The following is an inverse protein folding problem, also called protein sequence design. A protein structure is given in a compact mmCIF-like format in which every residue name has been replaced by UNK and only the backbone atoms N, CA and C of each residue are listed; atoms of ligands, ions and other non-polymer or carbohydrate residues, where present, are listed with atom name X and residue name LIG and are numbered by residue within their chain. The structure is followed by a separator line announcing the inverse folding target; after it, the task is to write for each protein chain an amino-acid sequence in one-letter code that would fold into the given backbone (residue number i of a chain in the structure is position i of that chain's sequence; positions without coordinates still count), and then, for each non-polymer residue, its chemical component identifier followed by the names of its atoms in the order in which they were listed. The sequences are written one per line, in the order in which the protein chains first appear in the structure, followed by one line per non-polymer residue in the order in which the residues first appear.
data_IF_636636637706
#
_entry.id   IF_636636637706
#
_cell.length_a   1.000
_cell.length_b   1.000
_cell.length_c   1.000
_cell.angle_alpha   90.00
_cell.angle_beta   90.00
_cell.angle_gamma   90.00
#
_symmetry.space_group_name_H-M   'P 1'
#
loop_
_entity.id
_entity.type
_entity.pdbx_description
1 polymer ?
#
# COMPACT_ATOMS: atom_id res chain seq x y z
N UNK A 1 -19.46 77.68 -4.48
CA UNK A 1 -18.63 77.65 -5.58
C UNK A 1 -18.87 76.86 -6.72
N UNK A 2 -19.20 77.43 -7.99
CA UNK A 2 -19.34 76.59 -9.30
C UNK A 2 -18.59 76.19 -9.87
N UNK A 3 -18.50 75.32 -11.07
CA UNK A 3 -18.37 74.75 -11.94
C UNK A 3 -17.86 73.42 -11.94
N UNK A 4 -18.94 72.59 -12.74
CA UNK A 4 -18.81 72.50 -14.27
C UNK A 4 -17.47 71.72 -14.94
N UNK A 5 -17.74 70.63 -15.94
CA UNK A 5 -18.38 69.78 -16.65
C UNK A 5 -17.62 68.53 -17.05
N UNK A 6 -18.06 67.47 -17.46
CA UNK A 6 -18.29 67.11 -18.58
C UNK A 6 -18.13 65.26 -18.73
N UNK A 7 -19.43 64.72 -19.54
CA UNK A 7 -19.61 64.19 -20.31
C UNK A 7 -18.91 62.68 -21.16
N UNK A 8 -20.17 61.93 -20.73
CA UNK A 8 -19.93 60.62 -21.78
C UNK A 8 -18.90 59.61 -21.75
N UNK A 9 -19.13 58.42 -21.49
CA UNK A 9 -19.56 57.15 -22.33
C UNK A 9 -20.31 56.28 -21.20
N UNK A 10 -21.13 55.64 -22.00
CA UNK A 10 -22.12 54.40 -21.45
C UNK A 10 -21.44 53.30 -21.81
N UNK A 11 -20.42 52.18 -21.59
CA UNK A 11 -19.84 51.04 -21.96
C UNK A 11 -20.75 49.95 -21.23
N UNK A 12 -21.02 49.34 -21.86
CA UNK A 12 -21.63 47.68 -21.44
C UNK A 12 -20.21 46.56 -21.46
N UNK A 13 -20.88 45.99 -20.51
CA UNK A 13 -19.72 44.54 -20.33
C UNK A 13 -20.10 43.50 -20.21
N UNK A 14 -19.52 42.02 -19.79
CA UNK A 14 -20.04 40.51 -20.41
C UNK A 14 -19.46 39.95 -19.62
N UNK A 15 -19.43 38.92 -19.01
CA UNK A 15 -18.52 37.81 -18.86
C UNK A 15 -18.60 36.65 -18.29
N UNK A 16 -17.57 35.51 -18.52
CA UNK A 16 -17.91 34.09 -18.35
C UNK A 16 -17.27 33.51 -17.34
N UNK A 17 -17.75 32.08 -16.83
CA UNK A 17 -17.19 31.08 -16.09
C UNK A 17 -16.56 29.82 -16.86
N UNK A 18 -15.81 29.56 -16.43
CA UNK A 18 -15.35 27.70 -16.57
C UNK A 18 -15.90 27.04 -15.41
N UNK A 19 -17.07 26.26 -15.79
CA UNK A 19 -17.67 25.36 -14.73
C UNK A 19 -17.13 24.04 -14.57
N UNK A 20 -16.24 23.68 -14.15
CA UNK A 20 -16.43 22.13 -13.29
C UNK A 20 -17.31 22.50 -12.05
N UNK A 21 -18.03 21.56 -12.15
CA UNK A 21 -19.82 21.26 -11.28
C UNK A 21 -19.63 22.31 -9.64
N UNK A 22 -20.65 23.65 -10.43
CA UNK A 22 -21.80 23.97 -9.01
C UNK A 22 -20.53 25.04 -8.28
N UNK A 23 -20.70 26.24 -8.02
CA UNK A 23 -21.07 27.49 -7.05
C UNK A 23 -20.64 28.71 -7.83
N UNK A 24 -21.23 29.76 -6.46
CA UNK A 24 -22.45 30.91 -6.93
C UNK A 24 -21.80 32.22 -7.66
N UNK A 25 -22.54 32.77 -8.77
CA UNK A 25 -22.41 34.03 -9.09
C UNK A 25 -21.68 35.13 -8.72
N UNK A 26 -20.77 35.68 -9.86
CA UNK A 26 -21.15 37.44 -9.69
C UNK A 26 -19.26 37.46 -9.43
N UNK A 27 -18.75 37.60 -10.89
CA UNK A 27 -17.35 38.55 -11.15
C UNK A 27 -17.17 38.68 -13.02
N UNK A 28 -16.35 39.50 -12.89
CA UNK A 28 -16.52 40.00 -14.48
C UNK A 28 -15.03 39.85 -15.24
N UNK A 29 -15.13 39.84 -16.39
CA UNK A 29 -14.48 39.42 -17.33
C UNK A 29 -13.57 40.41 -18.02
N UNK A 30 -12.29 40.84 -18.00
CA UNK A 30 -11.63 41.27 -18.59
C UNK A 30 -10.45 40.92 -19.49
N UNK A 31 -10.44 39.22 -19.42
CA UNK A 31 -9.50 38.66 -20.24
C UNK A 31 -10.60 37.22 -20.69
N UNK A 32 -10.80 36.85 -22.12
CA UNK A 32 -11.27 36.01 -22.21
C UNK A 32 -9.84 35.27 -22.13
N UNK A 33 -10.01 34.27 -21.33
CA UNK A 33 -8.87 33.20 -20.92
C UNK A 33 -8.40 32.28 -22.00
N UNK A 34 -7.45 31.90 -22.70
CA UNK A 34 -7.37 31.51 -23.57
C UNK A 34 -7.71 29.21 -23.60
N UNK A 35 -8.34 29.31 -24.58
CA UNK A 35 -9.17 27.74 -24.24
C UNK A 35 -8.05 26.96 -24.63
N UNK A 36 -8.26 25.80 -23.69
CA UNK A 36 -6.77 24.89 -24.24
C UNK A 36 -7.89 23.42 -24.39
N UNK A 37 -7.61 22.54 -25.96
CA UNK A 37 -8.12 21.64 -26.27
C UNK A 37 -6.92 20.11 -26.15
N UNK A 38 -7.35 19.21 -26.04
CA UNK A 38 -7.13 18.07 -26.99
C UNK A 38 -7.54 17.23 -27.86
N UNK A 39 -6.27 16.95 -29.21
CA UNK A 39 -7.13 16.44 -30.17
C UNK A 39 -8.44 15.67 -29.67
N UNK A 40 -9.93 15.74 -30.50
CA UNK A 40 -10.88 14.28 -30.03
C UNK A 40 -11.42 15.07 -28.90
N UNK A 41 -11.15 15.95 -28.32
CA UNK A 41 -11.78 16.39 -26.81
C UNK A 41 -13.07 17.24 -27.40
N UNK A 42 -14.24 17.94 -26.53
CA UNK A 42 -15.34 18.89 -26.43
C UNK A 42 -15.17 20.01 -25.05
N UNK A 43 -14.99 20.95 -25.60
CA UNK A 43 -15.47 21.83 -24.42
C UNK A 43 -16.30 22.82 -24.49
N UNK A 44 -17.49 22.95 -23.41
CA UNK A 44 -18.31 23.73 -23.96
C UNK A 44 -18.51 25.20 -22.84
N UNK A 45 -18.71 26.50 -23.06
CA UNK A 45 -18.99 27.57 -22.18
C UNK A 45 -19.98 27.98 -22.29
N UNK A 46 -20.88 28.63 -21.25
CA UNK A 46 -21.86 29.80 -21.20
C UNK A 46 -22.15 30.75 -22.00
N UNK A 47 -22.77 31.06 -23.18
CA UNK A 47 -22.89 32.24 -23.49
C UNK A 47 -24.18 33.30 -23.14
N UNK A 48 -23.86 34.31 -22.83
CA UNK A 48 -24.70 35.06 -22.13
C UNK A 48 -24.74 37.04 -22.79
N UNK A 49 -26.09 36.97 -23.10
CA UNK A 49 -26.14 38.43 -23.82
C UNK A 49 -26.30 39.36 -22.70
N UNK A 50 -26.36 40.32 -23.38
CA UNK A 50 -27.01 41.35 -22.50
C UNK A 50 -28.78 41.78 -23.26
N UNK A 51 -29.42 42.35 -22.35
CA UNK A 51 -31.06 42.67 -22.64
C UNK A 51 -31.43 43.01 -23.91
N UNK A 52 -30.68 43.43 -24.69
CA UNK A 52 -30.68 44.00 -25.68
C UNK A 52 -30.64 43.27 -27.02
N UNK A 53 -29.90 41.76 -26.86
CA UNK A 53 -29.63 40.97 -28.30
C UNK A 53 -30.42 39.77 -27.80
N UNK A 54 -30.58 39.33 -29.35
CA UNK A 54 -31.27 37.78 -29.44
C UNK A 54 -30.46 36.91 -29.94
N UNK A 55 -30.53 35.72 -29.56
CA UNK A 55 -29.82 34.22 -29.99
C UNK A 55 -29.74 34.64 -31.68
N UNK A 56 -31.04 34.88 -32.26
CA UNK A 56 -30.36 34.97 -33.58
C UNK A 56 -29.67 35.63 -34.15
N UNK A 57 -28.96 36.70 -33.39
CA UNK A 57 -28.07 37.56 -33.61
C UNK A 57 -26.34 37.35 -33.35
N UNK A 58 -26.52 35.82 -33.22
CA UNK A 58 -25.16 35.37 -33.07
C UNK A 58 -24.95 34.63 -33.81
N UNK A 59 -23.75 34.76 -34.22
CA UNK A 59 -22.85 33.96 -35.21
C UNK A 59 -21.09 33.21 -34.65
N UNK A 60 -21.18 32.01 -35.14
CA UNK A 60 -19.63 31.51 -34.53
C UNK A 60 -19.37 30.89 -35.95
N UNK A 61 -18.15 31.44 -36.03
CA UNK A 61 -17.27 30.76 -37.23
C UNK A 61 -15.95 30.23 -36.69
N UNK A 62 -15.31 29.35 -37.23
CA UNK A 62 -14.32 28.66 -37.32
C UNK A 62 -13.17 28.80 -38.39
N UNK A 63 -12.16 29.99 -38.56
CA UNK A 63 -11.35 30.29 -39.46
C UNK A 63 -10.29 28.86 -39.83
N UNK A 64 -10.02 28.18 -39.20
CA UNK A 64 -8.99 27.01 -39.65
C UNK A 64 -9.69 25.97 -39.49
N UNK A 65 -9.38 24.94 -40.60
CA UNK A 65 -9.30 23.64 -40.55
C UNK A 65 -8.98 22.56 -38.75
N UNK A 66 -9.59 21.70 -38.46
CA UNK A 66 -9.65 20.60 -37.43
C UNK A 66 -10.07 21.01 -36.17
N UNK A 67 -10.74 22.74 -35.99
CA UNK A 67 -11.75 22.99 -34.86
C UNK A 67 -13.28 23.50 -34.89
N UNK A 68 -14.20 22.77 -34.94
CA UNK A 68 -15.12 22.98 -35.19
C UNK A 68 -15.84 23.96 -33.87
N UNK A 69 -16.96 24.88 -34.03
CA UNK A 69 -17.87 25.32 -32.82
C UNK A 69 -19.26 25.74 -33.27
N UNK A 70 -20.17 25.54 -32.10
CA UNK A 70 -21.05 25.07 -32.45
C UNK A 70 -22.00 26.14 -31.28
N UNK A 71 -23.21 26.61 -31.43
CA UNK A 71 -24.07 27.22 -30.37
C UNK A 71 -25.11 26.70 -30.39
N UNK A 72 -25.37 25.69 -29.13
CA UNK A 72 -26.64 25.07 -28.97
C UNK A 72 -27.37 26.26 -28.18
N UNK A 73 -29.17 26.39 -28.62
CA UNK A 73 -29.87 26.87 -28.17
C UNK A 73 -30.19 26.81 -26.51
N UNK A 74 -30.74 27.93 -26.01
CA UNK A 74 -30.65 28.10 -24.18
C UNK A 74 -32.69 27.20 -24.74
N UNK A 75 -32.66 26.23 -22.88
CA UNK A 75 -33.70 25.27 -22.80
C UNK A 75 -34.36 26.45 -22.35
N UNK A 76 -36.06 26.30 -22.34
CA UNK A 76 -37.31 26.67 -22.14
C UNK A 76 -37.25 27.55 -20.46
N UNK A 77 -36.24 26.83 -19.55
CA UNK A 77 -35.74 27.46 -18.68
C UNK A 77 -34.83 27.92 -18.52
N UNK A 78 -34.07 28.55 -19.16
CA UNK A 78 -33.03 28.99 -19.07
C UNK A 78 -33.17 30.35 -18.70
N UNK A 79 -31.97 31.28 -17.29
CA UNK A 79 -32.05 32.37 -16.97
C UNK A 79 -32.08 33.78 -17.97
N UNK A 80 -32.97 34.64 -17.90
CA UNK A 80 -32.61 35.90 -18.62
C UNK A 80 -31.32 36.58 -19.07
N UNK A 81 -31.41 36.49 -20.08
CA UNK A 81 -29.79 37.04 -21.27
C UNK A 81 -29.24 35.59 -21.10
N UNK A 82 -29.32 34.51 -21.71
CA UNK A 82 -28.68 33.39 -21.48
C UNK A 82 -28.67 32.91 -22.87
N UNK A 83 -27.67 32.89 -23.37
CA UNK A 83 -27.50 32.97 -25.61
C UNK A 83 -27.20 31.13 -25.84
N UNK A 84 -27.06 30.51 -24.71
CA UNK A 84 -27.00 29.07 -25.01
C UNK A 84 -25.55 28.73 -25.02
N UNK A 85 -25.01 27.57 -25.02
CA UNK A 85 -24.03 26.73 -24.84
C UNK A 85 -23.00 27.14 -26.30
N UNK A 86 -22.12 27.23 -26.20
CA UNK A 86 -20.86 27.10 -27.04
C UNK A 86 -19.85 26.22 -26.76
N UNK A 87 -19.98 25.21 -27.72
CA UNK A 87 -19.17 23.94 -27.88
C UNK A 87 -18.60 24.15 -28.95
N UNK A 88 -17.23 24.13 -28.72
CA UNK A 88 -15.91 23.77 -29.39
C UNK A 88 -15.37 22.63 -29.21
N UNK A 89 -14.95 21.83 -30.52
CA UNK A 89 -14.54 20.83 -30.55
C UNK A 89 -13.39 20.73 -31.71
N UNK A 90 -12.34 19.72 -31.26
CA UNK A 90 -10.67 19.53 -31.53
C UNK A 90 -11.21 18.20 -32.36
N UNK A 91 -11.05 18.24 -33.60
CA UNK A 91 -10.75 16.94 -34.44
C UNK A 91 -9.63 15.97 -33.77
N UNK A 92 -9.99 14.82 -34.24
CA UNK A 92 -8.51 13.77 -34.02
C UNK A 92 -7.71 14.30 -34.21
N UNK A 93 -7.59 14.67 -35.59
CA UNK A 93 -6.56 15.01 -36.44
C UNK A 93 -6.09 16.41 -36.51
N UNK A 94 -6.49 17.00 -35.50
CA UNK A 94 -5.69 18.77 -35.31
C UNK A 94 -4.63 18.25 -34.74
N UNK A 95 -3.93 19.35 -35.88
CA UNK A 95 -2.38 19.67 -35.25
C UNK A 95 -2.07 20.30 -34.20
N UNK A 96 -0.96 20.38 -33.57
CA UNK A 96 -0.92 21.09 -32.51
C UNK A 96 -1.03 22.81 -33.01
N UNK A 97 -1.77 23.66 -31.94
CA UNK A 97 -1.38 25.45 -32.07
C UNK A 97 -2.17 25.72 -31.29
N UNK A 98 -2.18 26.97 -31.41
CA UNK A 98 -2.88 28.26 -31.35
C UNK A 98 -4.00 28.14 -32.62
N UNK A 99 -5.31 28.39 -32.45
CA UNK A 99 -6.50 28.61 -33.39
C UNK A 99 -7.29 29.69 -32.84
N UNK A 100 -8.53 30.46 -33.64
CA UNK A 100 -8.99 31.48 -33.30
C UNK A 100 -10.16 31.49 -33.84
N UNK A 101 -11.25 31.16 -32.72
CA UNK A 101 -12.79 30.80 -32.80
C UNK A 101 -13.13 32.70 -32.58
N UNK A 102 -14.06 33.11 -33.94
CA UNK A 102 -14.96 34.35 -34.09
C UNK A 102 -16.01 34.28 -33.49
N UNK A 103 -16.65 35.25 -32.74
CA UNK A 103 -17.88 34.95 -32.05
C UNK A 103 -18.48 36.20 -32.50
N UNK A 104 -19.11 35.96 -33.28
CA UNK A 104 -19.90 37.33 -33.31
C UNK A 104 -21.10 38.03 -33.10
N UNK A 105 -21.32 39.08 -32.16
CA UNK A 105 -22.92 39.26 -31.21
C UNK A 105 -23.31 40.81 -32.19
N UNK A 106 -24.44 40.81 -32.96
CA UNK A 106 -24.50 42.50 -33.60
C UNK A 106 -23.58 43.00 -34.01
N UNK A 107 -23.18 42.60 -34.80
CA UNK A 107 -21.88 43.08 -35.99
C UNK A 107 -20.33 43.64 -34.96
N UNK A 108 -20.62 43.05 -33.47
CA UNK A 108 -19.24 42.82 -32.79
C UNK A 108 -18.41 41.39 -32.62
N UNK A 109 -17.32 41.86 -33.38
CA UNK A 109 -16.83 40.66 -33.24
C UNK A 109 -15.43 40.34 -32.15
N UNK A 110 -15.89 39.39 -32.04
CA UNK A 110 -14.41 38.35 -31.03
C UNK A 110 -13.72 37.80 -30.98
N UNK A 111 -12.53 37.59 -31.00
CA UNK A 111 -11.69 36.49 -30.97
C UNK A 111 -11.76 35.81 -29.52
N UNK A 112 -11.63 34.42 -29.71
CA UNK A 112 -11.65 33.54 -28.62
C UNK A 112 -10.12 33.07 -29.14
N UNK A 113 -9.15 32.67 -28.69
CA UNK A 113 -7.95 32.14 -28.78
C UNK A 113 -8.27 30.66 -27.95
N UNK A 114 -7.98 29.59 -29.01
CA UNK A 114 -7.75 28.20 -28.86
C UNK A 114 -6.88 27.51 -28.99
N UNK A 115 -5.84 26.80 -27.83
CA UNK A 115 -4.96 25.95 -28.28
C UNK A 115 -5.35 24.49 -28.37
N UNK A 116 -4.69 23.91 -29.33
CA UNK A 116 -4.80 22.96 -29.26
C UNK A 116 -3.61 21.71 -28.75
N UNK A 117 -3.25 20.85 -28.11
CA UNK A 117 -2.14 20.72 -27.37
C UNK A 117 -2.40 18.85 -27.59
N UNK A 118 -1.50 18.80 -27.53
CA UNK A 118 -0.84 16.89 -27.95
C UNK A 118 -1.76 16.77 -27.02
N UNK A 119 -2.65 15.53 -27.24
CA UNK A 119 -3.06 14.99 -25.78
C UNK A 119 -2.10 13.54 -25.72
N UNK A 120 -1.62 14.02 -23.97
CA UNK A 120 -0.56 12.91 -23.10
C UNK A 120 -1.29 11.73 -23.73
N UNK A 121 -0.22 10.91 -24.41
CA UNK A 121 -0.49 9.69 -24.82
C UNK A 121 -0.99 8.49 -23.48
N UNK A 122 -1.97 7.85 -23.75
CA UNK A 122 -2.39 7.20 -22.29
C UNK A 122 -1.67 6.42 -22.16
N UNK A 123 -1.95 6.39 -19.88
CA UNK A 123 -0.21 5.54 -19.57
C UNK A 123 -0.62 4.00 -20.15
N UNK A 124 1.04 3.55 -20.31
CA UNK A 124 0.26 2.15 -20.92
C UNK A 124 1.68 1.30 -19.74
N UNK A 125 1.44 -0.12 -19.95
CA UNK A 125 1.93 -0.98 -19.34
C UNK A 125 3.53 -0.95 -19.52
N UNK A 126 4.16 -1.30 -18.35
CA UNK A 126 5.46 -1.03 -18.48
C UNK A 126 6.65 0.43 -18.75
N UNK A 127 5.56 1.63 -18.80
CA UNK A 127 6.28 2.58 -18.06
C UNK A 127 6.36 3.01 -16.93
N UNK A 128 6.98 4.29 -16.33
CA UNK A 128 7.18 4.87 -15.19
C UNK A 128 6.35 5.73 -15.01
N UNK A 129 5.03 6.35 -14.03
CA UNK A 129 3.93 7.08 -13.80
C UNK A 129 4.76 7.89 -12.71
N UNK A 130 4.00 9.14 -13.18
CA UNK A 130 4.65 10.03 -11.46
C UNK A 130 3.51 10.22 -10.77
N UNK A 131 2.84 9.80 -9.77
CA UNK A 131 1.50 9.93 -8.93
C UNK A 131 1.84 10.48 -7.55
N UNK A 132 0.46 11.82 -8.01
CA UNK A 132 0.41 12.17 -6.03
C UNK A 132 -0.85 11.32 -5.82
N UNK A 133 -1.38 11.35 -5.18
CA UNK A 133 -2.04 10.15 -4.56
C UNK A 133 -2.62 10.45 -2.87
N UNK A 134 -4.08 10.74 -2.41
CA UNK A 134 -4.41 10.53 -1.26
C UNK A 134 -5.61 9.05 -1.27
N UNK A 135 -5.17 8.49 0.20
CA UNK A 135 -5.89 7.22 0.28
C UNK A 135 -6.70 7.13 1.92
N UNK A 136 -7.83 7.03 1.36
CA UNK A 136 -9.11 6.99 2.37
C UNK A 136 -9.79 5.83 2.69
N UNK A 137 -9.87 6.19 4.29
CA UNK A 137 -11.32 4.66 4.34
C UNK A 137 -12.32 4.78 3.63
N UNK A 138 -13.13 4.12 3.71
CA UNK A 138 -14.85 4.61 2.78
C UNK A 138 -15.28 5.65 3.73
N UNK A 139 -15.50 5.53 4.82
CA UNK A 139 -15.73 6.50 6.12
C UNK A 139 -15.02 7.81 5.65
N UNK A 140 -14.07 8.47 4.70
CA UNK A 140 -13.62 9.51 4.24
C UNK A 140 -11.90 9.85 5.27
N UNK A 141 -11.69 8.67 6.06
CA UNK A 141 -10.62 9.22 7.02
C UNK A 141 -9.80 8.95 6.29
N UNK A 142 -8.54 10.17 6.15
CA UNK A 142 -6.94 9.92 5.25
C UNK A 142 -5.84 9.14 5.83
N UNK A 143 -5.40 7.88 5.69
CA UNK A 143 -4.95 7.02 5.88
C UNK A 143 -3.38 7.41 5.20
N UNK A 144 -3.16 7.69 3.99
CA UNK A 144 -2.21 7.65 3.30
C UNK A 144 -2.21 9.12 1.89
N UNK A 145 -1.05 10.25 1.69
CA UNK A 145 -0.72 10.70 1.03
C UNK A 145 0.65 10.67 1.21
N UNK A 146 0.49 11.36 -0.51
CA UNK A 146 1.85 12.39 -0.65
C UNK A 146 1.63 13.47 -1.16
N UNK A 147 0.32 13.72 -1.49
CA UNK A 147 -0.27 15.06 -2.10
C UNK A 147 0.11 16.06 -0.45
N UNK A 148 1.12 16.82 -0.62
CA UNK A 148 0.79 18.48 0.50
C UNK A 148 -0.09 19.04 1.20
N UNK A 149 -1.07 19.02 0.06
CA UNK A 149 -2.30 20.06 0.20
C UNK A 149 -3.15 18.64 1.26
N UNK A 150 -3.66 17.78 0.70
CA UNK A 150 -4.38 16.74 1.89
C UNK A 150 -4.06 16.98 3.45
N UNK A 151 -3.48 17.52 3.87
CA UNK A 151 -2.57 17.14 5.59
C UNK A 151 -3.22 18.00 6.59
N UNK A 152 -4.45 18.93 6.11
CA UNK A 152 -5.19 19.51 7.13
C UNK A 152 -6.22 18.53 7.93
N UNK A 153 -6.08 16.96 8.47
CA UNK A 153 -6.28 16.44 8.93
C UNK A 153 -5.34 15.39 9.61
N UNK A 154 -5.48 15.20 11.04
CA UNK A 154 -4.61 14.05 11.60
C UNK A 154 -4.37 13.09 10.86
N UNK A 155 -3.38 12.28 10.34
CA UNK A 155 -3.11 11.14 9.88
C UNK A 155 -3.23 10.19 11.37
N UNK A 156 -4.19 8.77 11.40
CA UNK A 156 -4.31 8.10 12.16
C UNK A 156 -3.11 7.53 12.41
N UNK A 157 -2.13 7.90 13.50
CA UNK A 157 -1.09 7.29 14.01
C UNK A 157 -1.49 5.91 14.80
N UNK A 158 -1.78 4.84 13.74
CA UNK A 158 -1.50 3.43 13.58
C UNK A 158 0.06 3.26 13.88
N UNK A 159 0.30 2.21 14.83
CA UNK A 159 1.79 2.13 15.24
C UNK A 159 2.75 1.80 13.63
N UNK A 160 1.65 1.63 12.26
CA UNK A 160 2.81 0.90 11.23
C UNK A 160 2.53 2.11 10.36
N UNK A 161 2.25 3.37 10.85
CA UNK A 161 2.16 4.17 9.41
C UNK A 161 3.44 5.24 9.54
N UNK A 162 4.43 5.18 9.00
CA UNK A 162 5.56 6.14 8.47
C UNK A 162 4.91 7.29 8.27
N UNK A 163 4.88 8.45 8.83
CA UNK A 163 4.44 9.71 7.93
C UNK A 163 5.71 9.36 6.63
N UNK A 164 4.67 9.85 5.34
CA UNK A 164 5.50 10.46 4.00
C UNK A 164 7.03 11.20 4.84
N UNK A 165 8.02 10.43 4.33
CA UNK A 165 9.31 11.07 4.40
C UNK A 165 9.65 11.82 3.67
N UNK A 166 8.57 12.17 2.24
CA UNK A 166 8.99 13.24 1.78
C UNK A 166 7.28 13.18 0.89
N UNK A 167 6.51 14.39 0.96
CA UNK A 167 5.33 14.81 0.52
C UNK A 167 5.69 15.25 -1.26
N UNK A 168 4.96 15.11 -2.13
CA UNK A 168 5.07 15.14 -3.56
C UNK A 168 4.75 13.39 -4.44
N UNK A 169 4.84 13.92 -5.67
CA UNK A 169 4.41 12.75 -6.84
C UNK A 169 5.64 11.85 -6.49
N UNK A 170 5.34 10.94 -6.55
CA UNK A 170 6.21 9.80 -6.47
C UNK A 170 6.11 8.43 -8.18
N UNK A 171 7.59 8.43 -8.08
CA UNK A 171 7.54 7.77 -9.23
C UNK A 171 7.26 6.24 -9.34
N UNK A 172 6.64 5.64 -10.05
CA UNK A 172 6.01 3.87 -9.82
C UNK A 172 5.86 3.38 -11.14
N UNK A 173 6.63 2.50 -11.59
CA UNK A 173 6.44 1.37 -12.43
C UNK A 173 5.38 1.15 -12.56
N UNK A 174 4.83 1.46 -14.00
CA UNK A 174 3.31 1.06 -13.78
C UNK A 174 3.18 -1.26 -14.63
N UNK A 175 3.28 -2.19 -13.88
CA UNK A 175 3.57 -3.56 -14.59
C UNK A 175 2.93 -4.22 -13.29
N UNK A 176 2.47 -5.18 -13.89
CA UNK A 176 2.32 -6.44 -13.10
C UNK A 176 2.74 -6.75 -11.69
N UNK A 177 3.88 -6.63 -11.80
CA UNK A 177 5.20 -6.88 -10.46
C UNK A 177 5.34 -5.27 -9.89
N UNK A 178 4.34 -4.29 -10.25
CA UNK A 178 4.49 -3.15 -9.25
C UNK A 178 4.15 -3.50 -7.84
N UNK A 179 4.68 -2.43 -7.12
CA UNK A 179 4.27 -2.20 -5.65
C UNK A 179 2.47 -1.68 -5.09
N UNK A 180 2.23 -1.42 -6.28
CA UNK A 180 0.88 -1.28 -6.09
C UNK A 180 -0.11 -1.93 -6.41
N UNK A 181 -1.52 -2.08 -5.56
CA UNK A 181 -2.63 -2.57 -5.61
C UNK A 181 -2.52 -2.90 -7.30
N UNK A 182 -3.36 -4.34 -7.63
CA UNK A 182 -3.71 -4.38 -8.84
C UNK A 182 -4.68 -3.75 -9.61
N UNK A 183 -5.69 -3.74 -8.75
CA UNK A 183 -6.76 -2.71 -9.10
C UNK A 183 -6.12 -1.21 -9.38
N UNK A 184 -6.00 -0.85 -8.47
CA UNK A 184 -5.03 0.31 -8.82
C UNK A 184 -3.83 0.80 -10.51
N UNK A 185 -3.33 -0.13 -10.30
CA UNK A 185 -2.24 -0.38 -11.70
C UNK A 185 -3.37 -0.42 -12.97
N UNK A 186 -4.68 -1.60 -13.05
CA UNK A 186 -5.66 -1.75 -13.87
C UNK A 186 -6.22 -0.41 -14.26
N UNK A 187 -6.18 0.61 -13.00
CA UNK A 187 -7.03 1.86 -13.04
C UNK A 187 -6.07 3.03 -13.82
N UNK A 188 -5.15 2.86 -13.34
CA UNK A 188 -3.92 3.82 -13.72
C UNK A 188 -3.32 3.26 -15.36
N UNK A 189 -3.52 2.25 -15.72
CA UNK A 189 -3.63 2.06 -17.14
C UNK A 189 -4.41 2.02 -18.05
N UNK A 190 -4.47 3.09 -18.93
CA UNK A 190 -5.06 3.72 -20.15
C UNK A 190 -5.47 4.85 -19.84
N UNK A 191 -5.39 5.29 -18.78
CA UNK A 191 -5.96 6.50 -18.30
C UNK A 191 -4.69 7.46 -18.67
N UNK A 192 -5.43 8.77 -18.98
CA UNK A 192 -4.55 10.06 -19.31
C UNK A 192 -4.08 10.60 -18.38
N UNK A 193 -2.88 11.37 -18.68
CA UNK A 193 -1.54 12.51 -17.82
C UNK A 193 -2.81 13.54 -17.51
N UNK A 194 -2.21 13.98 -16.44
CA UNK A 194 -3.07 15.01 -15.90
C UNK A 194 -4.55 14.80 -15.57
N UNK A 195 -5.16 13.76 -15.38
CA UNK A 195 -6.77 13.16 -15.22
C UNK A 195 -6.38 12.52 -13.35
N UNK A 196 -7.21 13.26 -13.01
CA UNK A 196 -7.56 12.36 -11.34
C UNK A 196 -8.30 11.17 -11.85
N UNK A 197 -8.21 10.37 -10.42
CA UNK A 197 -9.18 8.67 -10.51
C UNK A 197 -9.08 8.41 -9.28
N UNK A 198 -10.80 8.27 -9.30
CA UNK A 198 -10.92 7.59 -7.61
C UNK A 198 -11.33 6.49 -8.06
N UNK A 199 -10.51 5.41 -7.17
CA UNK A 199 -9.98 4.04 -7.24
C UNK A 199 -10.52 3.04 -5.82
N UNK A 200 -11.30 2.11 -5.73
CA UNK A 200 -11.76 1.62 -4.37
C UNK A 200 -11.08 0.37 -4.56
N UNK A 201 -10.75 0.22 -3.62
CA UNK A 201 -9.43 -0.84 -3.72
C UNK A 201 -9.55 -2.16 -2.71
N UNK A 202 -10.34 -3.07 -2.47
CA UNK A 202 -10.39 -3.71 -1.35
C UNK A 202 -9.49 -4.35 -0.53
N UNK A 203 -9.69 -4.81 0.74
CA UNK A 203 -8.46 -5.48 1.39
C UNK A 203 -6.83 -4.95 1.04
N UNK A 204 -6.63 -3.93 1.37
CA UNK A 204 -5.22 -3.70 0.68
C UNK A 204 -4.24 -3.96 1.43
N UNK A 205 -4.63 -3.78 2.61
CA UNK A 205 -4.01 -4.59 4.49
C UNK A 205 -4.20 -5.85 4.63
N UNK A 206 -4.94 -6.76 3.38
CA UNK A 206 -5.13 -7.84 3.53
C UNK A 206 -6.49 -7.96 4.43
N UNK A 207 -7.13 -9.50 4.26
CA UNK A 207 -8.20 -9.63 5.04
C UNK A 207 -8.60 -9.02 6.71
N UNK A 208 -9.51 -9.12 7.43
CA UNK A 208 -9.86 -8.59 8.57
C UNK A 208 -8.89 -10.22 9.45
N UNK A 209 -9.30 -11.23 8.92
CA UNK A 209 -8.87 -12.73 8.98
C UNK A 209 -7.49 -13.63 8.55
N UNK A 210 -6.92 -13.97 8.88
CA UNK A 210 -6.19 -14.44 7.95
C UNK A 210 -6.00 -16.26 8.54
N UNK A 211 -6.62 -17.40 7.89
CA UNK A 211 -6.55 -18.28 8.23
C UNK A 211 -4.80 -19.05 8.04
N UNK A 212 -4.77 -19.69 9.00
CA UNK A 212 -3.15 -20.49 9.46
C UNK A 212 -3.40 -21.81 9.62
N UNK A 213 -2.63 -22.87 9.77
CA UNK A 213 -2.30 -24.18 9.94
C UNK A 213 -1.65 -24.58 10.50
N UNK A 214 -1.77 -25.67 11.20
CA UNK A 214 -0.59 -26.08 12.14
C UNK A 214 -0.94 -27.59 12.13
N UNK A 215 -0.26 -28.34 12.24
CA UNK A 215 -0.26 -30.03 12.44
C UNK A 215 -1.05 -30.31 13.53
N UNK A 216 -1.92 -31.55 13.54
CA UNK A 216 -2.17 -31.70 14.62
C UNK A 216 -1.71 -32.89 15.15
N UNK A 217 -0.72 -33.23 14.47
CA UNK A 217 0.25 -34.63 14.84
C UNK A 217 1.83 -34.05 14.62
N UNK A 218 2.88 -34.07 15.93
CA UNK A 218 3.70 -33.65 15.93
C UNK A 218 4.93 -35.14 16.47
N UNK A 219 5.98 -34.96 16.05
CA UNK A 219 6.94 -35.86 16.49
C UNK A 219 7.88 -35.35 16.96
N UNK A 220 8.21 -35.65 18.49
CA UNK A 220 9.76 -35.43 19.36
C UNK A 220 10.91 -36.63 18.83
N UNK A 221 11.53 -36.21 18.44
CA UNK A 221 12.94 -37.06 19.15
C UNK A 221 13.33 -37.23 20.08
N UNK A 222 13.62 -38.06 20.95
CA UNK A 222 13.74 -38.79 22.38
C UNK A 222 15.19 -38.21 22.23
N UNK A 223 16.13 -38.64 21.36
CA UNK A 223 17.55 -38.09 21.19
C UNK A 223 17.94 -36.68 20.66
N UNK A 224 18.78 -35.85 21.21
CA UNK A 224 19.21 -34.71 20.12
C UNK A 224 20.44 -34.65 20.17
N UNK A 225 21.20 -34.67 19.23
CA UNK A 225 22.26 -34.29 19.14
C UNK A 225 23.02 -32.48 19.39
N UNK A 226 23.74 -31.84 20.12
CA UNK A 226 24.07 -30.56 19.91
C UNK A 226 25.55 -30.51 19.83
N UNK A 227 26.14 -29.68 19.69
CA UNK A 227 27.49 -29.29 19.16
C UNK A 227 27.73 -28.75 20.59
N UNK A 228 29.03 -29.52 21.20
CA UNK A 228 30.15 -29.23 22.38
C UNK A 228 30.68 -27.97 22.38
N UNK A 229 30.85 -27.15 21.25
CA UNK A 229 31.69 -25.98 20.74
C UNK A 229 30.66 -25.42 19.26
N UNK A 230 30.38 -24.33 19.59
CA UNK A 230 29.78 -23.38 18.29
C UNK A 230 30.23 -22.27 18.19
N UNK A 231 31.19 -22.23 17.15
CA UNK A 231 31.46 -21.15 16.52
C UNK A 231 30.53 -19.97 15.16
N UNK A 232 30.03 -18.75 16.42
CA UNK A 232 29.25 -18.49 15.87
C UNK A 232 29.82 -16.85 15.15
N UNK A 233 29.65 -16.51 13.87
CA UNK A 233 29.60 -15.20 13.51
C UNK A 233 29.15 -13.61 14.47
N UNK A 234 30.20 -13.01 14.17
CA UNK A 234 29.69 -11.74 15.86
C UNK A 234 28.21 -11.25 15.17
N UNK A 235 27.64 -11.31 14.15
CA UNK A 235 26.09 -10.22 14.06
C UNK A 235 25.58 -11.89 14.67
N UNK A 236 25.54 -13.01 14.67
CA UNK A 236 24.69 -13.86 14.79
C UNK A 236 24.74 -14.05 16.68
N UNK A 237 26.15 -14.33 17.38
CA UNK A 237 26.39 -14.13 18.73
C UNK A 237 25.35 -12.93 19.58
N UNK A 238 25.29 -11.70 18.58
CA UNK A 238 24.98 -10.64 19.12
C UNK A 238 23.45 -10.78 19.50
N UNK A 239 22.70 -11.55 18.96
CA UNK A 239 21.61 -11.88 19.40
C UNK A 239 21.33 -12.68 20.17
N UNK A 240 22.24 -13.34 20.91
CA UNK A 240 22.07 -14.62 21.72
C UNK A 240 22.99 -13.98 23.18
N UNK A 241 23.65 -13.06 22.82
CA UNK A 241 25.02 -12.74 23.92
C UNK A 241 24.11 -11.43 24.15
N UNK A 242 24.65 -11.21 25.75
CA UNK A 242 24.29 -9.50 26.11
C UNK A 242 25.42 -9.18 25.85
N UNK A 243 25.38 -7.53 25.54
CA UNK A 243 26.18 -6.23 25.14
C UNK A 243 27.09 -6.11 25.86
N UNK A 244 27.15 -6.46 27.14
CA UNK A 244 28.26 -6.72 28.41
C UNK A 244 28.96 -7.57 28.87
N UNK A 245 28.45 -8.84 27.93
CA UNK A 245 29.17 -10.09 28.09
C UNK A 245 30.86 -9.99 27.72
N UNK A 246 31.20 -11.11 29.09
CA UNK A 246 32.73 -11.20 28.76
C UNK A 246 33.19 -13.07 28.53
N UNK A 247 34.51 -12.85 27.77
CA UNK A 247 34.89 -14.57 27.74
C UNK A 247 34.47 -15.21 29.79
N UNK A 248 34.01 -16.20 29.54
CA UNK A 248 34.03 -17.09 31.02
C UNK A 248 32.14 -16.68 31.07
N UNK A 249 31.57 -15.90 30.65
CA UNK A 249 29.83 -15.78 30.53
C UNK A 249 29.31 -16.75 30.52
N UNK A 250 28.42 -17.40 30.72
CA UNK A 250 27.21 -18.43 30.37
C UNK A 250 25.89 -17.83 29.77
N UNK A 251 25.65 -18.07 28.59
CA UNK A 251 24.59 -18.12 27.86
C UNK A 251 24.08 -19.17 27.68
N UNK A 252 22.46 -18.93 27.38
CA UNK A 252 22.05 -19.77 26.91
C UNK A 252 21.27 -20.01 25.84
N UNK A 253 21.65 -20.62 24.49
CA UNK A 253 21.59 -21.37 23.35
C UNK A 253 20.05 -21.85 22.85
N UNK A 254 19.41 -21.03 22.47
CA UNK A 254 17.77 -22.15 21.96
C UNK A 254 18.23 -23.35 21.29
N UNK A 255 17.98 -24.56 21.46
CA UNK A 255 18.19 -25.75 20.46
C UNK A 255 16.83 -26.00 20.28
N UNK A 256 15.61 -25.73 20.77
CA UNK A 256 14.48 -26.23 20.15
C UNK A 256 13.84 -25.07 19.81
N UNK A 257 12.59 -24.81 18.91
CA UNK A 257 12.01 -24.18 18.96
C UNK A 257 11.10 -23.38 20.08
N UNK A 258 10.68 -24.35 20.97
CA UNK A 258 9.96 -23.90 22.08
C UNK A 258 10.48 -24.24 23.63
N UNK A 259 12.00 -24.35 23.69
CA UNK A 259 12.40 -25.00 24.91
C UNK A 259 13.03 -24.34 25.64
N UNK A 260 13.53 -24.05 26.56
CA UNK A 260 14.73 -23.34 27.37
C UNK A 260 15.68 -23.68 26.66
N UNK A 261 16.74 -22.81 26.56
CA UNK A 261 18.04 -22.54 25.89
C UNK A 261 18.77 -23.73 26.70
N UNK A 262 20.07 -24.39 26.18
CA UNK A 262 20.88 -25.18 26.48
C UNK A 262 21.87 -24.32 26.90
N UNK A 263 23.05 -24.08 28.14
CA UNK A 263 23.69 -23.13 28.58
C UNK A 263 24.85 -23.27 27.49
N UNK A 264 25.90 -22.49 27.64
CA UNK A 264 26.86 -22.25 27.03
C UNK A 264 27.83 -21.41 27.88
N UNK A 265 29.35 -21.71 27.87
CA UNK A 265 30.29 -20.95 28.23
C UNK A 265 31.07 -20.20 27.04
N UNK A 266 31.27 -18.91 26.88
CA UNK A 266 31.93 -17.97 25.93
C UNK A 266 33.30 -18.26 26.25
N UNK A 267 33.91 -19.04 25.24
CA UNK A 267 35.44 -19.26 25.36
C UNK A 267 36.08 -18.00 24.63
N UNK A 268 35.96 -17.35 23.92
CA UNK A 268 36.24 -16.11 23.29
C UNK A 268 35.36 -15.30 22.32
N UNK A 269 35.49 -13.98 22.87
CA UNK A 269 35.15 -13.17 22.19
C UNK A 269 36.01 -12.15 20.93
N UNK A 270 35.73 -12.82 19.77
CA UNK A 270 36.55 -12.15 19.13
C UNK A 270 35.66 -10.81 18.14
N UNK A 271 36.34 -10.10 17.28
CA UNK A 271 35.70 -9.48 16.03
C UNK A 271 34.56 -9.26 15.39
N UNK A 272 35.40 -10.87 15.21
CA UNK A 272 34.36 -11.29 14.01
C UNK A 272 33.73 -12.81 14.35
N UNK A 273 34.20 -13.54 14.81
CA UNK A 273 33.81 -14.90 15.44
C UNK A 273 33.38 -14.61 16.96
N UNK A 274 32.80 -15.57 17.70
CA UNK A 274 32.65 -15.86 18.91
C UNK A 274 32.82 -17.38 18.85
N UNK A 275 33.11 -18.07 20.04
CA UNK A 275 33.65 -19.53 20.09
C UNK A 275 32.88 -19.22 21.62
N UNK A 276 31.75 -20.37 21.54
CA UNK A 276 31.03 -21.06 23.10
C UNK A 276 31.94 -22.12 23.44
N UNK A 277 31.78 -23.21 24.23
CA UNK A 277 31.38 -24.25 24.51
C UNK A 277 30.61 -24.53 25.53
N UNK A 278 29.95 -25.57 25.34
CA UNK A 278 28.55 -25.95 26.35
C UNK A 278 28.96 -26.14 27.34
N UNK A 279 27.84 -25.74 28.47
CA UNK A 279 28.49 -25.54 29.90
C UNK A 279 28.30 -26.96 30.71
N UNK A 280 27.31 -27.89 30.31
CA UNK A 280 26.89 -29.48 30.77
C UNK A 280 28.12 -30.34 31.06
N UNK A 281 27.67 -30.93 32.19
CA UNK A 281 28.54 -32.27 32.14
C UNK A 281 27.96 -33.36 32.29
N UNK A 282 28.01 -34.76 31.64
CA UNK A 282 27.93 -35.50 31.61
C UNK A 282 26.50 -36.34 32.74
N UNK A 283 25.27 -36.35 32.38
CA UNK A 283 24.64 -36.66 33.32
C UNK A 283 23.73 -35.34 34.12
N UNK A 284 24.30 -34.22 33.79
CA UNK A 284 23.21 -32.90 34.08
C UNK A 284 21.50 -33.16 32.99
N UNK A 285 20.41 -32.37 34.50
CA UNK A 285 19.33 -32.59 33.56
C UNK A 285 18.68 -31.28 33.25
N UNK A 286 18.31 -30.58 31.14
CA UNK A 286 17.99 -29.66 30.90
C UNK A 286 16.63 -29.72 30.76
N UNK A 287 15.94 -29.00 30.57
CA UNK A 287 14.40 -28.03 30.29
C UNK A 287 14.47 -28.07 28.59
N UNK A 288 14.47 -29.47 27.89
CA UNK A 288 14.42 -29.07 26.64
C UNK A 288 13.16 -28.70 25.45
N UNK A 289 12.10 -28.62 26.73
CA UNK A 289 10.45 -28.51 26.06
C UNK A 289 10.17 -27.72 27.78
N UNK A 290 9.63 -26.79 27.48
CA UNK A 290 8.89 -26.32 28.55
C UNK A 290 7.49 -27.00 29.53
N UNK A 291 7.05 -28.13 28.45
CA UNK A 291 5.93 -29.10 29.06
C UNK A 291 6.67 -30.47 30.26
N UNK A 292 7.93 -30.34 29.88
CA UNK A 292 8.82 -31.76 30.67
C UNK A 292 9.50 -31.05 30.79
N UNK A 293 9.76 -29.70 32.47
CA UNK A 293 10.68 -29.20 33.01
C UNK A 293 11.94 -30.33 33.27
N UNK A 294 13.21 -30.07 33.28
CA UNK A 294 14.42 -31.28 33.65
C UNK A 294 14.03 -32.84 33.67
N UNK A 295 13.67 -32.88 32.18
CA UNK A 295 13.31 -34.66 31.83
C UNK A 295 14.48 -34.75 31.11
N UNK A 296 15.11 -33.55 30.21
CA UNK A 296 16.18 -33.99 29.74
C UNK A 296 17.12 -34.33 30.20
N UNK A 297 18.47 -35.36 30.05
CA UNK A 297 19.45 -35.16 30.67
C UNK A 297 20.27 -35.73 29.64
N UNK A 298 21.80 -35.01 29.76
CA UNK A 298 22.90 -34.90 28.82
C UNK A 298 23.40 -36.50 29.14
N UNK A 299 23.47 -37.58 28.12
CA UNK A 299 23.70 -39.14 28.42
C UNK A 299 25.33 -38.90 27.40
N UNK A 300 25.84 -38.18 26.67
CA UNK A 300 27.36 -38.43 26.07
C UNK A 300 28.17 -36.65 26.09
N UNK A 301 28.81 -36.35 26.42
CA UNK A 301 29.63 -35.60 26.06
C UNK A 301 31.29 -35.28 24.93
N UNK A 302 31.41 -36.97 24.61
CA UNK A 302 32.25 -36.73 24.02
C UNK A 302 32.65 -36.64 22.41
N UNK A 303 33.03 -35.56 22.30
CA UNK A 303 33.62 -35.98 20.87
C UNK A 303 33.23 -34.39 20.10
N UNK A 304 32.26 -33.92 18.96
CA UNK A 304 31.99 -32.63 18.88
C UNK A 304 30.63 -32.44 18.72
N UNK A 305 29.42 -33.75 19.53
CA UNK A 305 28.53 -33.50 19.91
C UNK A 305 28.34 -33.67 21.24
N UNK A 306 27.50 -33.26 21.90
CA UNK A 306 27.07 -33.76 22.83
C UNK A 306 25.50 -34.32 22.73
N UNK A 307 25.00 -35.53 23.07
CA UNK A 307 24.18 -36.38 23.26
C UNK A 307 23.09 -36.16 24.21
N UNK A 308 21.91 -35.57 24.30
CA UNK A 308 20.94 -35.14 25.40
C UNK A 308 19.64 -35.91 24.94
N UNK A 309 19.15 -36.57 25.86
CA UNK A 309 18.20 -37.87 26.18
C UNK A 309 17.22 -36.98 26.76
N UNK A 310 16.17 -37.35 25.97
CA UNK A 310 14.50 -36.48 26.56
C UNK A 310 13.74 -38.05 27.07
N UNK A 311 13.53 -38.22 28.30
CA UNK A 311 12.66 -39.01 29.26
C UNK A 311 11.22 -39.17 30.20
N UNK A 312 10.82 -37.92 29.64
CA UNK A 312 9.61 -37.18 30.61
C UNK A 312 8.80 -38.42 31.07
N UNK A 313 8.26 -38.39 32.18
CA UNK A 313 7.40 -39.63 33.10
C UNK A 313 5.57 -39.47 32.54
N UNK A 314 5.82 -39.69 31.24
CA UNK A 314 4.47 -39.93 30.78
C UNK A 314 4.06 -41.11 30.41
N UNK A 315 2.58 -41.25 29.81
CA UNK A 315 2.44 -42.48 29.38
C UNK A 315 1.46 -42.25 28.22
N UNK A 316 1.29 -43.29 27.46
CA UNK A 316 0.30 -43.15 26.20
C UNK A 316 -1.12 -43.06 26.67
N UNK A 317 -1.74 -41.85 26.19
CA UNK A 317 -3.08 -41.27 26.64
C UNK A 317 -2.60 -40.14 27.57
N UNK A 318 -1.51 -39.89 28.09
CA UNK A 318 -1.19 -38.87 29.25
C UNK A 318 -1.84 -37.42 28.02
N UNK A 319 -2.17 -36.69 28.82
CA UNK A 319 -2.75 -35.09 28.59
C UNK A 319 -1.72 -34.08 28.78
N UNK A 320 -1.13 -33.21 27.76
CA UNK A 320 -0.29 -31.88 28.67
C UNK A 320 -0.46 -30.73 28.06
N UNK A 321 0.31 -29.54 28.20
CA UNK A 321 0.48 -28.47 28.44
C UNK A 321 1.74 -28.41 27.40
N UNK A 322 1.12 -28.40 25.77
CA UNK A 322 2.65 -28.56 24.55
C UNK A 322 2.72 -26.77 24.60
N UNK A 323 2.01 -26.64 24.42
CA UNK A 323 1.63 -24.79 23.93
C UNK A 323 0.94 -24.27 24.97
N UNK A 324 1.63 -23.02 25.86
CA UNK A 324 1.08 -22.32 26.40
C UNK A 324 -0.47 -22.16 26.08
N UNK A 325 -0.72 -21.61 24.97
CA UNK A 325 -1.85 -20.97 24.21
C UNK A 325 -2.91 -22.16 23.88
N UNK A 326 -2.33 -23.31 23.96
CA UNK A 326 -3.50 -24.55 23.76
C UNK A 326 -3.83 -25.89 25.16
N UNK A 327 -3.28 -24.76 26.18
CA UNK A 327 -3.21 -25.69 27.14
C UNK A 327 -2.68 -27.04 27.36
N UNK A 328 -3.72 -27.47 28.49
CA UNK A 328 -3.95 -29.52 28.62
C UNK A 328 -4.43 -30.52 27.25
N UNK A 329 -4.22 -30.01 25.71
CA UNK A 329 -5.45 -30.28 24.66
C UNK A 329 -4.71 -31.47 24.17
N UNK A 330 -3.22 -31.27 24.24
CA UNK A 330 -2.15 -32.62 23.48
C UNK A 330 -2.18 -33.69 24.10
N UNK A 331 -2.20 -34.74 23.58
CA UNK A 331 -2.21 -35.77 24.31
C UNK A 331 -0.64 -36.41 23.80
N UNK A 332 -0.43 -37.45 24.31
CA UNK A 332 1.17 -38.53 23.87
C UNK A 332 0.08 -39.65 23.50
N UNK A 333 0.32 -40.04 22.09
CA UNK A 333 -0.96 -40.84 21.09
C UNK A 333 0.60 -42.59 21.44
N UNK A 334 2.07 -41.92 20.96
CA UNK A 334 2.39 -42.96 20.98
C UNK A 334 4.12 -42.72 21.80
N UNK A 335 4.84 -43.48 22.32
CA UNK A 335 5.71 -43.30 23.52
C UNK A 335 6.63 -44.33 22.98
N UNK A 336 7.78 -44.45 22.36
CA UNK A 336 8.86 -45.90 21.85
C UNK A 336 10.10 -44.85 22.61
N UNK A 337 11.19 -46.02 22.49
CA UNK A 337 12.71 -45.31 22.55
C UNK A 337 13.01 -44.52 22.23
N UNK A 338 12.62 -44.18 20.74
CA UNK A 338 13.31 -43.35 19.62
C UNK A 338 12.51 -41.40 19.67
N UNK A 339 11.27 -42.07 19.89
CA UNK A 339 10.02 -41.03 19.45
C UNK A 339 9.16 -41.01 20.65
N UNK A 340 8.38 -39.67 20.50
CA UNK A 340 7.26 -39.23 21.27
C UNK A 340 6.27 -38.55 20.83
N UNK A 341 5.48 -39.08 20.03
CA UNK A 341 4.13 -38.69 18.95
C UNK A 341 3.20 -37.80 19.92
N UNK A 342 2.78 -36.36 19.70
CA UNK A 342 1.70 -35.80 20.11
C UNK A 342 1.05 -35.49 19.37
N UNK A 343 -0.51 -35.41 19.96
CA UNK A 343 -1.79 -34.98 19.55
C UNK A 343 -2.24 -33.92 20.13
N UNK A 344 -2.43 -32.94 19.22
CA UNK A 344 -3.33 -31.86 19.37
C UNK A 344 -4.95 -32.24 19.18
N UNK A 345 -5.51 -31.63 20.26
CA UNK A 345 -7.37 -31.66 20.43
C UNK A 345 -7.98 -30.49 20.61
N UNK A 346 -7.60 -29.48 20.33
CA UNK A 346 -8.29 -28.07 20.66
C UNK A 346 -9.49 -28.20 20.29
N UNK A 347 -10.06 -27.55 21.13
CA UNK A 347 -11.72 -27.19 21.16
C UNK A 347 -12.22 -26.38 19.96
N UNK A 348 -13.42 -26.51 18.62
CA UNK A 348 -13.18 -25.21 17.82
C UNK A 348 -14.45 -24.31 18.63
N UNK A 349 -13.74 -23.68 18.43
CA UNK A 349 -14.26 -22.04 19.00
C UNK A 349 -13.49 -21.81 20.17
N UNK A 350 -11.98 -22.20 20.37
CA UNK A 350 -11.40 -21.77 21.27
C UNK A 350 -10.56 -20.88 20.68
N UNK A 351 -10.24 -19.66 21.32
CA UNK A 351 -9.87 -18.27 21.64
C UNK A 351 -8.68 -18.48 22.36
N UNK A 352 -7.77 -17.50 21.42
CA UNK A 352 -6.44 -17.55 22.47
C UNK A 352 -5.56 -16.32 21.95
N UNK A 353 -4.54 -15.82 22.67
CA UNK A 353 -3.62 -14.75 22.32
C UNK A 353 -2.41 -15.67 21.98
N UNK A 354 -1.98 -15.55 20.22
CA UNK A 354 -0.29 -15.72 20.04
C UNK A 354 0.21 -14.28 20.09
N UNK A 355 1.55 -14.77 19.41
CA UNK A 355 2.20 -13.31 19.00
C UNK A 355 2.70 -13.31 17.54
N UNK A 356 2.51 -12.31 16.84
CA UNK A 356 2.77 -11.86 15.53
C UNK A 356 3.53 -12.24 15.40
N UNK A 357 4.58 -12.55 14.61
CA UNK A 357 6.16 -12.70 14.40
C UNK A 357 7.09 -11.65 13.71
N UNK A 358 5.81 -10.52 12.91
CA UNK A 358 6.29 -9.43 12.36
C UNK A 358 6.28 -8.14 13.38
N UNK A 359 5.22 -7.69 13.67
CA UNK A 359 5.03 -6.66 14.26
C UNK A 359 5.26 -7.13 16.05
N UNK A 360 5.62 -8.36 16.48
CA UNK A 360 5.41 -8.66 17.74
C UNK A 360 4.22 -8.16 18.57
N UNK A 361 3.34 -7.74 18.26
CA UNK A 361 2.02 -7.77 19.08
C UNK A 361 0.94 -9.16 19.12
N UNK A 362 0.59 -9.19 20.60
CA UNK A 362 -0.72 -9.99 20.61
C UNK A 362 -1.69 -10.07 19.90
N UNK A 363 -1.87 -11.17 19.01
CA UNK A 363 -3.30 -11.23 17.71
C UNK A 363 -4.13 -12.13 18.66
N UNK A 364 -5.34 -11.62 18.73
CA UNK A 364 -6.58 -13.25 19.06
C UNK A 364 -6.29 -14.05 17.62
N UNK A 365 -6.15 -15.21 18.06
CA UNK A 365 -6.17 -16.83 17.41
C UNK A 365 -7.42 -17.12 17.90
N UNK A 366 -8.01 -18.01 16.83
CA UNK A 366 -9.70 -19.03 17.04
C UNK A 366 -9.47 -20.09 16.45
N UNK A 367 -9.29 -22.03 17.05
CA UNK A 367 -9.65 -22.99 16.61
C UNK A 367 -11.22 -22.94 15.51
N UNK A 368 -11.37 -22.27 14.09
CA UNK A 368 -12.03 -22.72 13.62
C UNK A 368 -12.46 -24.14 13.43
N UNK A 369 -11.51 -24.97 13.22
CA UNK A 369 -11.60 -26.48 12.28
C UNK A 369 -10.68 -27.19 12.90
N UNK A 370 -11.05 -28.65 12.49
CA UNK A 370 -9.80 -29.52 13.03
C UNK A 370 -10.09 -30.57 12.07
N UNK A 371 -8.83 -31.09 11.11
CA UNK A 371 -9.10 -31.95 10.37
C UNK A 371 -8.35 -33.31 10.91
N UNK A 372 -8.14 -33.88 10.11
CA UNK A 372 -7.39 -35.34 9.99
C UNK A 372 -5.58 -35.20 10.96
N UNK A 373 -5.32 -34.37 10.67
CA UNK A 373 -3.96 -34.36 10.05
C UNK A 373 -3.56 -32.06 10.55
N UNK A 374 -4.27 -31.48 10.50
CA UNK A 374 -4.19 -30.00 10.40
C UNK A 374 -5.34 -29.76 11.90
N UNK A 375 -5.17 -28.88 12.34
CA UNK A 375 -5.46 -27.42 13.52
C UNK A 375 -5.56 -26.81 12.11
N UNK A 376 -7.15 -26.02 12.02
CA UNK A 376 -7.18 -24.07 11.35
C UNK A 376 -7.70 -23.22 12.60
N UNK A 377 -6.73 -22.67 12.00
CA UNK A 377 -6.91 -21.49 12.93
C UNK A 377 -7.39 -20.47 12.10
N UNK A 378 -8.09 -19.48 12.51
CA UNK A 378 -8.24 -18.15 12.25
C UNK A 378 -7.72 -17.00 13.03
N UNK A 379 -6.61 -15.97 12.47
CA UNK A 379 -6.07 -15.32 13.50
C UNK A 379 -6.76 -13.42 13.08
N UNK A 380 -6.91 -12.85 14.18
CA UNK A 380 -6.84 -11.29 13.40
C UNK A 380 -5.97 -10.72 12.71
N UNK A 381 -6.10 -9.96 11.88
CA UNK A 381 -4.92 -9.20 11.29
C UNK A 381 -5.19 -8.08 12.15
N UNK A 382 -3.53 -8.17 12.93
CA UNK A 382 -3.18 -6.97 13.72
C UNK A 382 -3.25 -5.15 12.87
N UNK A 383 -3.22 -5.16 11.83
CA UNK A 383 -3.42 -4.36 10.77
C UNK A 383 -5.07 -3.44 11.37
N UNK A 384 -4.67 -2.36 11.34
CA UNK A 384 -6.17 -1.74 11.93
C UNK A 384 -7.10 -1.50 10.67
N UNK A 385 -6.61 -1.49 9.28
CA UNK A 385 -7.26 -1.47 8.32
C UNK A 385 -7.62 -2.43 7.67
N UNK A 386 -7.30 -4.00 8.21
CA UNK A 386 -7.47 -5.10 7.90
C UNK A 386 -8.75 -5.26 7.21
N UNK A 387 -9.15 -6.07 6.11
CA UNK A 387 -10.77 -6.05 5.81
C UNK A 387 -11.40 -4.87 4.99
N UNK A 388 -10.85 -3.76 5.28
CA UNK A 388 -11.31 -2.23 4.81
C UNK A 388 -10.97 -2.27 3.47
N UNK A 389 -11.71 -1.53 2.74
CA UNK A 389 -12.00 -1.13 1.20
C UNK A 389 -11.16 0.85 1.53
N UNK A 390 -9.74 1.00 0.74
CA UNK A 390 -9.46 1.63 0.86
C UNK A 390 -9.54 2.74 -0.52
N UNK A 391 -10.16 3.81 -0.54
CA UNK A 391 -10.15 4.20 -1.45
C UNK A 391 -9.23 5.54 -2.10
N UNK A 392 -8.70 5.51 -3.41
CA UNK A 392 -7.53 6.23 -3.96
C UNK A 392 -7.97 7.73 -4.42
N UNK A 393 -7.52 8.70 -4.09
CA UNK A 393 -8.02 9.79 -5.45
C UNK A 393 -6.06 9.90 -5.56
N UNK A 394 -6.23 9.39 -6.89
CA UNK A 394 -4.80 9.44 -7.57
C UNK A 394 -4.80 11.07 -8.97
N UNK A 395 -3.80 11.10 -8.88
CA UNK A 395 -3.78 12.26 -9.87
C UNK A 395 -2.47 11.82 -10.75
N UNK A 396 -2.34 11.37 -12.07
CA UNK A 396 -1.37 11.23 -12.96
C UNK A 396 -0.52 12.46 -13.08
N UNK A 397 0.79 12.80 -12.98
CA UNK A 397 1.18 14.09 -13.26
C UNK A 397 2.11 13.88 -14.42
N UNK A 398 2.76 12.60 -14.90
CA UNK A 398 3.51 12.77 -16.27
C UNK A 398 3.71 10.49 -16.35
N UNK A 399 3.85 10.53 -17.61
CA UNK A 399 4.13 8.90 -17.70
C UNK A 399 5.30 8.89 -18.62
N UNK A 400 6.39 8.05 -18.15
CA UNK A 400 7.41 7.61 -19.89
C UNK A 400 7.81 6.29 -19.55
N UNK A 401 8.70 6.14 -20.68
CA UNK A 401 9.04 5.04 -20.77
C UNK A 401 10.07 4.76 -19.88
N UNK A 402 9.76 3.72 -19.76
CA UNK A 402 11.12 3.17 -18.06
C UNK A 402 12.21 2.87 -18.98
N UNK A 403 13.38 3.59 -18.26
CA UNK A 403 15.12 4.02 -18.70
C UNK A 403 15.27 2.64 -19.07
N UNK A 404 15.67 2.24 -20.71
CA UNK A 404 15.84 0.75 -21.06
C UNK A 404 17.57 0.93 -20.10
N UNK A 405 17.34 -0.47 -19.90
CA UNK A 405 18.72 -0.53 -19.23
C UNK A 405 19.51 -0.90 -20.65
N UNK A 406 20.55 -0.40 -20.53
CA UNK A 406 21.82 -0.56 -21.34
C UNK A 406 21.94 -1.94 -21.40
N UNK A 407 21.57 -2.67 -22.23
CA UNK A 407 21.82 -4.24 -22.29
C UNK A 407 23.30 -4.37 -22.66
N UNK A 408 24.16 -5.23 -21.22
CA UNK A 408 25.49 -5.45 -21.18
C UNK A 408 25.73 -6.05 -22.67
N UNK A 409 27.33 -5.38 -22.93
CA UNK A 409 27.93 -5.55 -23.91
C UNK A 409 27.93 -7.77 -23.90
N UNK A 410 27.42 -8.07 -25.00
CA UNK A 410 27.49 -9.18 -24.99
C UNK A 410 28.89 -9.82 -25.24
N UNK A 411 29.45 -10.44 -24.59
CA UNK A 411 31.43 -10.52 -24.74
C UNK A 411 30.67 -11.51 -26.18
N UNK A 412 32.02 -11.17 -26.96
CA UNK A 412 31.95 -12.31 -28.09
C UNK A 412 32.47 -13.63 -27.41
N UNK A 413 31.74 -14.43 -27.69
CA UNK A 413 32.25 -16.16 -28.05
C UNK A 413 33.53 -16.31 -28.14
N UNK A 414 34.38 -16.51 -27.38
CA UNK A 414 35.45 -16.95 -27.99
C UNK A 414 35.52 -18.53 -27.79
#
# INVERSE_FOLDING_TARGET
MSFAALLNETVLAISLVTVGCAGPAGEQVEDAEAMTLSPGTDAGMPLVLNETNNTEDVTVSTSEAGVEASLSEPGEDAPEGFAGWLTVSASKDAEDGQRIIEVSVDDEERELPVTVDEADEPVEMGQTANLTFSARTLEGELVLTNDANATSAPIPQAASFQEPRSFGPTSVQISQRSQLPTELVQAINGSEVGHSLTVEVPEVFGPEKVEDQTAREETIERETEIPNQLDLPRRQAQQLIPQDAQEGDEVDVPVTRDGQGVPYVIESLGERQVSLAMALDEGANVTLYEAWPDQAQVTNTTGENATIQLSPDVKEGHTLTWNENWGNVTEVTSYTNETIVLRHTPEIGTTYETTDRRSQQAIETEVVDLTEDQVILEQTNPHPLAGQTIVFDVTIESAQDAPQQPRPPQRPQR
#
